data_IF_933074803490
#
_entry.id   IF_933074803490
#
_cell.length_a   1.000
_cell.length_b   1.000
_cell.length_c   1.000
_cell.angle_alpha   90.00
_cell.angle_beta   90.00
_cell.angle_gamma   90.00
#
_symmetry.space_group_name_H-M   'P 1'
#
loop_
_entity.id
_entity.type
_entity.pdbx_description
1 polymer ?
#
# COMPACT_ATOMS: atom_id res chain seq x y z
N UNK A 1 3.95 0.64 -29.44
CA UNK A 1 2.67 1.37 -29.03
C UNK A 1 1.69 1.99 -30.37
N UNK A 2 2.09 2.08 -31.31
CA UNK A 2 1.66 3.07 -31.98
C UNK A 2 0.38 2.28 -32.84
N UNK A 3 0.13 1.17 -33.05
CA UNK A 3 -0.88 0.24 -33.36
C UNK A 3 -1.84 0.25 -32.55
N UNK A 4 -1.67 -0.14 -31.11
CA UNK A 4 -2.76 -0.10 -29.67
C UNK A 4 -2.46 0.99 -29.26
N UNK A 5 -3.08 2.07 -29.57
CA UNK A 5 -2.96 3.41 -28.36
C UNK A 5 -3.83 3.42 -27.39
N UNK A 6 -5.00 2.20 -27.04
CA UNK A 6 -5.84 2.30 -25.87
C UNK A 6 -4.79 1.27 -24.68
N UNK A 7 -3.66 0.88 -25.05
CA UNK A 7 -2.99 0.41 -23.91
C UNK A 7 -1.73 0.64 -23.86
N UNK A 8 -0.84 0.44 -22.42
CA UNK A 8 0.44 0.57 -22.05
C UNK A 8 0.53 -0.21 -21.36
N UNK A 9 2.54 -0.45 -21.04
CA UNK A 9 3.03 -1.65 -20.48
C UNK A 9 3.40 -0.45 -19.36
N UNK A 10 2.87 -1.73 -18.31
CA UNK A 10 3.03 -0.90 -16.56
C UNK A 10 3.79 -2.38 -16.17
N UNK A 11 4.58 -1.53 -15.19
CA UNK A 11 4.97 -2.30 -14.05
C UNK A 11 4.19 -2.62 -12.67
N UNK A 12 3.47 -4.21 -12.45
CA UNK A 12 2.36 -3.61 -10.83
C UNK A 12 2.94 -2.91 -9.89
N UNK A 13 2.57 -2.75 -8.88
CA UNK A 13 2.82 -2.63 -7.54
C UNK A 13 2.72 -3.72 -6.93
N UNK A 14 3.88 -3.84 -5.95
CA UNK A 14 3.37 -5.35 -5.43
C UNK A 14 2.75 -5.06 -3.74
N UNK A 15 1.60 -5.49 -4.28
CA UNK A 15 0.46 -5.13 -2.98
C UNK A 15 0.39 -6.42 -1.97
N UNK A 16 0.39 -6.64 -0.66
CA UNK A 16 0.10 -7.49 -0.05
C UNK A 16 -1.50 -8.19 -0.10
N UNK A 17 -1.89 -9.33 0.19
CA UNK A 17 -3.35 -9.61 0.59
C UNK A 17 -3.95 -9.25 1.57
N UNK A 18 -2.79 -9.11 2.27
CA UNK A 18 -3.58 -8.14 3.51
C UNK A 18 -4.12 -6.91 2.98
N UNK A 19 -3.03 -6.21 2.16
CA UNK A 19 -3.84 -5.06 2.41
C UNK A 19 -4.73 -4.56 1.03
N UNK A 20 -4.83 -5.69 0.20
CA UNK A 20 -6.12 -5.61 -0.61
C UNK A 20 -7.49 -6.43 0.01
N UNK A 21 -7.23 -7.04 1.32
CA UNK A 21 -8.61 -7.06 1.75
C UNK A 21 -8.94 -5.90 3.18
N UNK A 22 -7.94 -5.25 3.26
CA UNK A 22 -7.67 -4.36 4.67
C UNK A 22 -8.37 -2.61 4.05
N UNK A 23 -7.54 -2.36 2.50
CA UNK A 23 -8.35 -1.15 2.03
C UNK A 23 -9.14 -1.54 1.03
N UNK A 24 -10.71 -1.73 1.67
CA UNK A 24 -11.93 -1.48 1.23
C UNK A 24 -12.66 -0.32 1.91
N UNK A 25 -13.77 0.22 1.14
CA UNK A 25 -14.76 1.12 1.43
C UNK A 25 -14.89 1.07 2.67
N UNK A 26 -15.96 0.01 3.52
CA UNK A 26 -16.57 -0.36 4.59
C UNK A 26 -15.60 -0.54 5.46
N UNK A 27 -13.99 -0.65 5.39
CA UNK A 27 -12.99 -0.34 6.52
C UNK A 27 -12.51 0.49 6.54
N UNK A 28 -12.62 1.07 5.57
CA UNK A 28 -11.98 2.92 5.43
C UNK A 28 -13.01 3.42 6.43
N UNK A 29 -13.99 3.70 5.91
CA UNK A 29 -15.30 4.67 6.10
C UNK A 29 -15.46 4.20 8.26
N UNK A 30 -14.95 3.06 8.43
CA UNK A 30 -15.13 2.14 9.92
C UNK A 30 -13.97 3.00 10.79
N UNK A 31 -12.63 2.92 10.46
CA UNK A 31 -11.87 3.48 10.60
C UNK A 31 -11.64 5.53 10.82
N UNK A 32 -11.73 5.89 10.10
CA UNK A 32 -12.60 6.88 10.29
C UNK A 32 -13.23 7.93 10.65
N UNK A 33 -13.97 6.96 11.18
CA UNK A 33 -15.68 7.21 11.98
C UNK A 33 -14.63 7.03 13.61
N UNK A 34 -14.57 6.11 14.02
CA UNK A 34 -13.56 5.80 15.37
C UNK A 34 -12.32 6.97 15.47
N UNK A 35 -11.55 7.43 14.49
CA UNK A 35 -10.56 8.31 14.35
C UNK A 35 -11.55 9.39 15.06
N UNK A 36 -12.45 9.86 14.09
CA UNK A 36 -13.13 11.55 14.50
C UNK A 36 -13.77 11.19 15.58
N UNK A 37 -14.19 10.23 16.82
CA UNK A 37 -15.02 10.34 17.77
C UNK A 37 -13.88 10.06 18.64
N UNK A 38 -12.85 9.11 18.65
CA UNK A 38 -11.55 9.51 19.68
C UNK A 38 -10.69 10.81 19.63
N UNK A 39 -10.77 11.52 18.26
CA UNK A 39 -10.04 12.67 18.37
C UNK A 39 -10.85 14.07 18.67
N UNK A 40 -12.32 13.87 18.68
CA UNK A 40 -12.88 14.90 19.18
C UNK A 40 -13.18 14.69 20.65
N UNK A 41 -13.42 13.46 21.02
CA UNK A 41 -13.11 13.09 22.63
C UNK A 41 -12.25 13.67 23.56
N UNK A 42 -10.69 13.40 22.94
CA UNK A 42 -9.40 13.38 23.61
C UNK A 42 -8.24 14.28 23.24
N UNK A 43 -8.54 15.42 22.09
CA UNK A 43 -8.30 16.41 21.45
C UNK A 43 -6.72 15.68 21.71
N UNK A 44 -5.85 14.82 20.82
CA UNK A 44 -4.76 14.60 20.81
C UNK A 44 -3.84 15.51 19.73
N UNK A 45 -3.06 16.28 20.41
CA UNK A 45 -2.17 16.61 19.23
C UNK A 45 -1.51 15.58 18.69
N UNK A 46 -0.94 16.82 17.76
CA UNK A 46 -0.08 15.71 16.36
C UNK A 46 1.02 15.33 16.84
N UNK A 47 1.85 15.82 18.40
CA UNK A 47 2.96 15.04 18.24
C UNK A 47 2.80 14.08 19.27
N UNK A 48 1.87 13.64 19.43
CA UNK A 48 1.08 12.27 20.49
C UNK A 48 0.52 11.74 19.30
N UNK A 49 0.75 11.71 18.29
CA UNK A 49 -0.21 10.56 17.26
C UNK A 49 1.11 10.58 16.00
N UNK A 50 1.03 8.94 16.20
CA UNK A 50 2.32 7.78 16.12
C UNK A 50 1.75 7.44 14.90
N UNK A 51 2.25 7.59 13.25
CA UNK A 51 1.93 6.63 12.36
C UNK A 51 3.18 5.34 12.94
N UNK A 52 3.02 3.90 12.32
CA UNK A 52 3.69 2.99 12.69
C UNK A 52 3.15 1.94 11.15
N UNK A 53 5.01 1.79 10.58
CA UNK A 53 4.27 0.61 9.44
C UNK A 53 5.31 -0.23 9.27
N UNK A 54 4.91 -1.30 8.11
CA UNK A 54 6.34 -2.21 8.25
C UNK A 54 6.63 -1.86 6.73
N UNK A 55 7.93 -2.50 6.18
CA UNK A 55 8.10 -2.72 5.30
C UNK A 55 8.91 -3.76 5.46
N UNK A 56 9.05 -4.47 4.19
CA UNK A 56 9.76 -6.10 3.82
C UNK A 56 10.64 -5.04 3.36
N UNK A 57 12.19 -5.61 3.87
CA UNK A 57 13.36 -5.53 2.68
C UNK A 57 13.81 -6.86 2.55
N UNK A 58 13.82 -7.18 1.06
CA UNK A 58 13.92 -8.32 0.15
C UNK A 58 15.50 -8.00 -0.58
N UNK A 59 16.62 -8.98 0.10
CA UNK A 59 17.98 -8.71 -1.09
C UNK A 59 17.32 -9.78 -2.62
N UNK A 60 16.13 -10.23 -2.58
CA UNK A 60 16.59 -10.45 -3.88
C UNK A 60 15.42 -9.34 -4.86
N UNK A 61 15.66 -8.55 -5.82
CA UNK A 61 14.67 -8.04 -6.55
C UNK A 61 13.52 -8.90 -6.94
N UNK A 62 12.73 -8.95 -6.55
CA UNK A 62 11.32 -9.15 -7.39
C UNK A 62 10.52 -8.17 -8.26
N UNK A 63 11.08 -8.37 -9.58
CA UNK A 63 10.96 -7.97 -10.33
C UNK A 63 9.81 -8.30 -11.06
N UNK A 64 8.34 -7.36 -10.63
CA UNK A 64 7.15 -7.39 -11.34
C UNK A 64 7.33 -7.54 -12.51
N UNK A 65 6.98 -8.45 -13.56
CA UNK A 65 6.99 -8.49 -14.88
C UNK A 65 6.02 -6.95 -15.29
N UNK A 66 6.73 -6.44 -16.52
CA UNK A 66 5.30 -5.63 -17.18
C UNK A 66 4.44 -6.63 -17.78
N UNK A 67 2.84 -5.76 -17.44
CA UNK A 67 1.95 -6.49 -17.84
C UNK A 67 1.37 -5.03 -18.74
N UNK A 68 0.15 -6.00 -19.82
CA UNK A 68 -0.21 -5.02 -20.64
C UNK A 68 -1.34 -4.61 -19.81
N UNK A 69 -2.07 -3.64 -19.70
CA UNK A 69 -3.01 -2.44 -19.18
C UNK A 69 -3.79 -1.39 -20.08
N UNK A 70 -5.00 -1.62 -19.96
CA UNK A 70 -5.71 -0.08 -20.52
C UNK A 70 -4.75 1.23 -19.83
N UNK A 71 -4.54 2.08 -21.44
CA UNK A 71 -4.54 3.23 -20.57
C UNK A 71 -5.51 3.88 -20.01
N UNK A 72 -4.83 4.68 -18.71
CA UNK A 72 -5.66 5.42 -17.42
C UNK A 72 -5.84 4.81 -16.46
N UNK A 73 -5.42 3.55 -16.58
CA UNK A 73 -5.04 2.77 -15.11
C UNK A 73 -4.58 2.65 -14.51
N UNK A 74 -4.95 3.61 -12.82
CA UNK A 74 -3.98 4.89 -12.13
C UNK A 74 -3.12 3.29 -11.25
N UNK A 75 -4.32 2.13 -10.86
CA UNK A 75 -3.68 0.98 -9.31
C UNK A 75 -3.25 -0.07 -10.37
N UNK A 76 -2.29 -0.84 -10.60
CA UNK A 76 -2.21 -1.69 -11.13
C UNK A 76 -1.32 -2.86 -9.65
N UNK A 77 -1.91 -3.86 -9.06
CA UNK A 77 -1.41 -4.69 -8.10
C UNK A 77 -1.23 -5.96 -8.93
N UNK A 78 -0.17 -6.59 -8.17
CA UNK A 78 0.15 -7.79 -8.25
C UNK A 78 0.60 -8.89 -6.95
N UNK A 79 -0.25 -9.45 -6.94
CA UNK A 79 -0.60 -10.61 -5.59
C UNK A 79 1.21 -11.03 -6.24
N UNK A 80 2.23 -10.88 -5.14
CA UNK A 80 3.54 -11.38 -5.39
C UNK A 80 3.14 -12.52 -4.48
N UNK A 81 4.03 -13.82 -4.55
CA UNK A 81 4.22 -14.93 -3.70
C UNK A 81 5.00 -14.97 -3.08
N UNK A 82 5.18 -15.75 -2.12
CA UNK A 82 6.28 -15.86 -0.85
C UNK A 82 7.40 -15.43 -1.16
N UNK A 83 8.40 -14.72 -0.64
CA UNK A 83 9.80 -13.76 -0.88
C UNK A 83 10.78 -15.30 -1.33
N UNK A 84 11.68 -15.21 -2.10
CA UNK A 84 12.95 -15.94 -2.28
C UNK A 84 14.15 -15.29 -1.77
N UNK A 85 14.30 -15.54 -0.56
CA UNK A 85 15.64 -15.36 -0.28
C UNK A 85 15.28 -14.90 1.52
N UNK A 86 16.36 -13.91 2.01
CA UNK A 86 16.53 -13.90 3.85
C UNK A 86 15.72 -12.49 3.63
N UNK A 87 14.43 -12.41 4.41
CA UNK A 87 13.71 -11.12 4.35
C UNK A 87 14.06 -10.68 5.85
N UNK A 88 14.36 -8.93 5.55
CA UNK A 88 14.05 -8.42 6.92
C UNK A 88 13.36 -7.09 7.07
N UNK A 89 12.62 -7.57 7.81
CA UNK A 89 11.34 -6.71 8.66
C UNK A 89 12.26 -5.44 9.26
N UNK A 90 11.50 -4.27 8.30
CA UNK A 90 11.88 -2.65 8.90
C UNK A 90 10.59 -2.15 9.40
N UNK A 91 10.59 -2.05 10.63
CA UNK A 91 9.24 -1.42 11.08
C UNK A 91 9.73 -0.04 11.68
N UNK A 92 9.03 1.45 11.35
CA UNK A 92 9.16 2.86 11.20
C UNK A 92 8.18 3.58 12.27
N UNK A 93 8.10 4.18 13.05
CA UNK A 93 7.24 4.78 13.52
C UNK A 93 7.57 6.09 13.43
N UNK A 94 6.78 7.48 13.32
CA UNK A 94 6.68 8.70 13.04
C UNK A 94 5.95 9.28 13.17
N UNK A 95 5.59 10.65 14.22
CA UNK A 95 5.18 11.39 14.53
C UNK A 95 4.96 12.84 13.52
N UNK A 96 4.21 14.18 14.43
CA UNK A 96 4.46 15.02 12.91
C UNK A 96 5.20 15.85 13.55
N UNK A 97 6.15 16.01 14.71
CA UNK A 97 7.01 16.50 15.22
C UNK A 97 8.60 16.32 14.11
#
# INVERSE_FOLDING_TARGET
>A
MERHTRISLRRPESTSLHCNLGFNRAAVDTFYKHLEELQSKFHFPADRIYNMDETGLSNVKQKCRKVLSPKGVKQLGATTSQERGKLVTMVGTINAM
#
